data_IF_121264005060
#
_entry.id   IF_121264005060
#
_cell.length_a   1.000
_cell.length_b   1.000
_cell.length_c   1.000
_cell.angle_alpha   90.00
_cell.angle_beta   90.00
_cell.angle_gamma   90.00
#
_symmetry.space_group_name_H-M   'P 1'
#
loop_
_entity.id
_entity.type
_entity.pdbx_description
1 polymer ?
#
# COMPACT_ATOMS: atom_id res chain seq x y z
N UNK A 1 -41.06 -12.61 -44.26
CA UNK A 1 -41.06 -11.68 -42.89
C UNK A 1 -40.22 -12.21 -42.27
N UNK A 2 -39.02 -11.95 -42.09
CA UNK A 2 -38.67 -11.82 -40.01
C UNK A 2 -38.17 -12.73 -39.31
N UNK A 3 -37.27 -13.51 -39.65
CA UNK A 3 -36.04 -13.28 -38.91
C UNK A 3 -36.27 -12.79 -37.56
N UNK A 4 -36.83 -13.33 -36.28
CA UNK A 4 -36.16 -12.80 -35.35
C UNK A 4 -36.56 -14.17 -34.33
N UNK A 5 -35.68 -14.74 -33.54
CA UNK A 5 -35.95 -15.04 -32.55
C UNK A 5 -34.52 -16.22 -31.51
N UNK A 6 -33.89 -16.05 -32.31
CA UNK A 6 -32.36 -16.66 -31.57
C UNK A 6 -31.05 -16.11 -31.94
N UNK A 7 -31.48 -14.75 -31.45
CA UNK A 7 -30.05 -13.59 -31.13
C UNK A 7 -29.98 -13.53 -29.34
N UNK A 8 -30.71 -14.70 -28.79
CA UNK A 8 -30.25 -14.46 -27.18
C UNK A 8 -28.91 -15.60 -27.24
N UNK A 9 -27.74 -15.33 -27.77
CA UNK A 9 -26.67 -15.74 -27.23
C UNK A 9 -26.20 -14.97 -26.05
N UNK A 10 -26.05 -15.59 -24.50
CA UNK A 10 -25.29 -14.89 -23.60
C UNK A 10 -24.23 -14.80 -23.75
N UNK A 11 -23.73 -13.58 -23.70
CA UNK A 11 -22.47 -13.54 -24.26
C UNK A 11 -21.92 -12.67 -22.63
N UNK A 12 -21.76 -13.95 -22.15
CA UNK A 12 -20.80 -13.43 -20.84
C UNK A 12 -20.56 -14.37 -19.95
N UNK A 13 -19.79 -15.71 -20.59
CA UNK A 13 -19.37 -16.79 -19.80
C UNK A 13 -18.12 -16.87 -19.49
N UNK A 14 -17.63 -15.86 -18.49
CA UNK A 14 -16.52 -15.96 -17.98
C UNK A 14 -16.28 -15.38 -16.20
N UNK A 15 -16.93 -14.77 -15.93
CA UNK A 15 -16.91 -14.50 -14.76
C UNK A 15 -17.00 -15.38 -13.40
N UNK A 16 -17.06 -16.16 -13.34
CA UNK A 16 -17.32 -17.25 -12.02
C UNK A 16 -16.15 -18.05 -11.54
N UNK A 17 -15.02 -17.50 -12.21
CA UNK A 17 -13.84 -18.16 -11.38
C UNK A 17 -13.23 -17.34 -10.78
N UNK A 18 -13.57 -17.93 -9.48
CA UNK A 18 -12.78 -17.95 -8.20
C UNK A 18 -13.62 -16.82 -6.93
N UNK A 19 -14.86 -16.98 -6.46
CA UNK A 19 -15.53 -16.32 -5.79
C UNK A 19 -15.97 -16.75 -4.53
N UNK A 20 -15.36 -18.19 -3.98
CA UNK A 20 -15.92 -19.18 -2.79
C UNK A 20 -14.66 -19.66 -2.47
N UNK A 21 -13.68 -19.26 -1.55
CA UNK A 21 -12.72 -19.12 -1.03
C UNK A 21 -13.03 -18.03 0.31
N UNK A 22 -14.21 -18.06 0.84
CA UNK A 22 -14.23 -17.00 2.25
C UNK A 22 -13.37 -16.62 3.16
N UNK A 23 -12.66 -15.78 2.90
CA UNK A 23 -11.48 -15.74 4.39
C UNK A 23 -12.56 -15.75 5.69
N UNK A 24 -12.11 -16.25 6.56
CA UNK A 24 -13.08 -16.20 7.97
C UNK A 24 -12.49 -14.29 8.32
N UNK A 25 -13.10 -13.73 8.52
CA UNK A 25 -12.83 -12.29 9.18
C UNK A 25 -13.05 -11.91 10.22
N UNK A 26 -11.10 -12.53 10.47
CA UNK A 26 -11.09 -12.87 12.29
C UNK A 26 -10.07 -11.39 12.46
N UNK A 27 -9.89 -10.81 11.57
CA UNK A 27 -8.60 -9.48 11.75
C UNK A 27 -9.97 -8.89 12.92
N UNK A 28 -9.05 -8.67 13.86
CA UNK A 28 -9.78 -7.78 15.00
C UNK A 28 -9.23 -6.42 14.69
N UNK A 29 -9.68 -5.74 15.53
CA UNK A 29 -9.12 -3.81 15.52
C UNK A 29 -7.59 -3.90 15.98
N UNK A 30 -7.04 -4.80 16.75
CA UNK A 30 -5.88 -4.94 17.34
C UNK A 30 -5.21 -5.43 16.43
N UNK A 31 -5.30 -6.99 15.50
CA UNK A 31 -4.57 -6.97 14.75
C UNK A 31 -4.14 -6.17 13.78
N UNK A 32 -5.17 -5.98 12.89
CA UNK A 32 -4.97 -4.58 12.02
C UNK A 32 -3.83 -3.36 12.45
N UNK A 33 -4.41 -3.02 13.97
CA UNK A 33 -3.66 -1.83 14.02
C UNK A 33 -2.03 -2.29 14.04
N UNK A 34 -1.56 -3.35 14.78
CA UNK A 34 -0.86 -4.39 14.94
C UNK A 34 0.13 -4.86 13.49
N UNK A 35 -0.48 -5.07 12.43
CA UNK A 35 -0.38 -4.97 11.41
C UNK A 35 0.43 -3.73 10.59
N UNK A 36 -0.44 -2.57 10.92
CA UNK A 36 -0.30 -1.32 10.32
C UNK A 36 1.21 -0.71 10.90
N UNK A 37 1.36 -0.96 12.22
CA UNK A 37 2.85 -0.27 12.81
C UNK A 37 3.91 -1.34 12.80
N UNK A 38 3.37 -2.54 12.58
CA UNK A 38 4.58 -3.55 12.06
C UNK A 38 5.27 -2.95 10.18
N UNK A 39 3.81 -2.44 9.59
CA UNK A 39 4.98 -1.97 7.81
C UNK A 39 5.14 -0.61 8.31
N UNK A 40 4.71 -0.10 8.96
CA UNK A 40 5.46 1.34 9.18
C UNK A 40 6.79 1.50 9.51
N UNK A 41 6.84 0.94 10.95
CA UNK A 41 7.94 0.70 11.78
C UNK A 41 9.29 -0.35 10.70
N UNK A 42 8.61 -1.65 10.31
CA UNK A 42 9.38 -2.51 9.40
C UNK A 42 10.93 -2.24 10.10
N UNK A 43 11.63 -2.68 8.78
CA UNK A 43 13.61 -2.04 8.80
C UNK A 43 13.89 -0.69 8.22
N UNK A 44 13.23 -0.12 8.06
CA UNK A 44 13.18 1.56 7.76
C UNK A 44 13.55 2.61 8.41
N UNK A 45 12.94 2.14 9.51
CA UNK A 45 13.19 3.04 10.60
C UNK A 45 14.88 3.14 11.35
N UNK A 46 15.29 1.47 11.57
CA UNK A 46 16.68 1.55 11.83
C UNK A 46 17.84 2.32 11.38
N UNK A 47 17.65 2.62 9.51
CA UNK A 47 18.67 2.87 9.14
C UNK A 47 18.32 4.03 8.97
N UNK A 48 16.82 4.47 8.94
CA UNK A 48 17.41 6.23 8.56
C UNK A 48 17.30 6.82 9.85
N UNK A 49 16.46 6.38 11.10
CA UNK A 49 17.21 6.99 12.21
C UNK A 49 19.27 7.55 12.38
N UNK A 50 19.59 6.75 11.82
CA UNK A 50 21.36 6.88 12.14
C UNK A 50 21.65 8.41 11.18
N UNK A 51 20.68 7.93 9.87
CA UNK A 51 21.47 9.36 8.71
C UNK A 51 20.12 10.30 9.38
N UNK A 52 19.23 10.37 10.39
CA UNK A 52 18.55 11.62 10.70
C UNK A 52 19.17 12.06 12.05
N UNK A 53 19.72 11.02 12.61
CA UNK A 53 20.73 11.18 13.95
C UNK A 53 22.04 12.23 13.20
N UNK A 54 22.79 12.24 12.27
CA UNK A 54 24.22 12.67 12.20
C UNK A 54 23.10 14.09 11.05
N UNK A 55 22.51 14.46 10.72
CA UNK A 55 21.83 15.80 10.39
C UNK A 55 21.45 16.66 11.60
N UNK A 56 20.44 16.11 12.12
CA UNK A 56 19.48 16.91 13.04
C UNK A 56 20.05 16.47 14.29
N UNK A 57 21.38 15.84 14.94
CA UNK A 57 21.71 15.64 16.28
C UNK A 57 20.78 15.67 17.45
N UNK A 58 21.52 16.70 18.45
CA UNK A 58 20.18 16.37 19.54
C UNK A 58 18.77 16.83 19.21
N UNK A 59 18.67 17.22 18.18
CA UNK A 59 17.38 17.94 17.98
C UNK A 59 16.59 17.35 16.82
N UNK A 60 16.29 15.37 16.70
CA UNK A 60 15.99 15.07 16.21
C UNK A 60 14.66 14.71 16.69
N UNK A 61 14.29 14.62 17.98
CA UNK A 61 13.51 14.15 18.50
C UNK A 61 12.28 15.63 18.28
N UNK A 62 12.59 16.46 17.42
CA UNK A 62 12.21 17.39 17.04
C UNK A 62 11.64 17.59 15.78
N UNK A 63 11.87 16.98 15.03
CA UNK A 63 11.72 16.23 13.85
C UNK A 63 11.07 15.10 13.85
N UNK A 64 11.06 14.28 14.20
CA UNK A 64 10.01 12.92 14.81
C UNK A 64 8.71 13.85 15.15
N UNK A 65 8.65 15.02 16.19
CA UNK A 65 7.76 15.65 16.38
C UNK A 65 6.67 16.36 15.33
N UNK A 66 7.64 16.92 14.56
CA UNK A 66 6.55 17.59 13.32
C UNK A 66 6.24 16.89 12.50
N UNK A 67 7.09 15.34 12.14
CA UNK A 67 6.27 13.74 11.00
C UNK A 67 5.39 13.49 12.06
N UNK A 68 5.26 13.45 13.19
CA UNK A 68 4.20 12.82 13.60
C UNK A 68 2.94 13.60 13.52
N UNK A 69 2.73 14.59 13.77
CA UNK A 69 1.62 15.46 13.11
C UNK A 69 1.41 15.15 11.96
N UNK A 70 2.52 15.23 10.96
CA UNK A 70 1.95 15.60 9.71
C UNK A 70 1.34 14.17 9.13
N UNK A 71 1.51 13.08 9.82
CA UNK A 71 1.76 11.97 9.47
C UNK A 71 0.63 11.51 10.74
N UNK A 72 -0.41 12.40 11.68
CA UNK A 72 -1.90 11.91 11.76
C UNK A 72 -2.27 12.68 11.02
N UNK A 73 -2.63 14.02 10.48
CA UNK A 73 -3.29 14.31 9.65
C UNK A 73 -3.50 13.64 8.39
N UNK A 74 -2.47 12.96 7.83
CA UNK A 74 -2.36 11.91 6.62
C UNK A 74 -3.08 11.25 6.68
N UNK A 75 -3.31 10.22 8.16
CA UNK A 75 -3.78 9.20 8.52
C UNK A 75 -5.41 9.33 8.67
N UNK A 76 -5.95 10.51 9.45
CA UNK A 76 -7.37 11.30 9.31
C UNK A 76 -7.95 11.36 7.56
N UNK A 77 -6.80 11.74 7.16
CA UNK A 77 -7.23 11.86 5.43
C UNK A 77 -8.20 10.49 5.05
N UNK A 78 -6.70 9.45 5.40
CA UNK A 78 -7.08 7.96 4.44
C UNK A 78 -7.94 7.56 5.38
N UNK A 79 -8.55 7.23 7.18
CA UNK A 79 -9.29 6.99 7.68
C UNK A 79 -10.82 7.33 7.13
N UNK A 80 -11.19 8.37 6.55
CA UNK A 80 -12.07 9.37 5.89
C UNK A 80 -12.53 8.78 4.94
N UNK A 81 -11.16 8.57 4.02
CA UNK A 81 -11.47 7.40 2.66
C UNK A 81 -11.95 6.05 2.53
N UNK A 82 -11.21 5.32 3.71
CA UNK A 82 -11.68 3.69 3.72
C UNK A 82 -13.12 3.75 4.27
N UNK A 83 -13.75 4.65 4.64
CA UNK A 83 -15.16 4.93 5.31
C UNK A 83 -16.03 4.50 3.84
N UNK A 84 -15.36 4.83 2.72
CA UNK A 84 -15.94 5.26 1.33
C UNK A 84 -16.37 3.80 0.52
N UNK A 85 -15.80 2.39 1.16
CA UNK A 85 -16.00 1.47 0.96
C UNK A 85 -16.58 0.92 -0.24
N UNK A 86 -15.62 0.98 -1.30
CA UNK A 86 -16.20 -0.08 -2.98
C UNK A 86 -15.02 -1.45 -2.02
N UNK A 87 -15.63 -2.64 -2.41
CA UNK A 87 -15.19 -3.83 -2.05
C UNK A 87 -13.88 -4.19 -2.92
N UNK A 88 -12.59 -4.73 -2.87
CA UNK A 88 -11.20 -4.80 -2.76
C UNK A 88 -11.22 -4.44 -4.41
N UNK A 89 -11.40 -3.03 -4.03
CA UNK A 89 -10.19 -2.11 -5.45
C UNK A 89 -8.96 -2.05 -4.81
N UNK A 90 -8.07 -2.38 -5.16
CA UNK A 90 -6.67 -1.89 -5.00
C UNK A 90 -6.47 -0.59 -5.78
N UNK A 91 -5.84 0.76 -4.62
CA UNK A 91 -5.65 1.97 -4.95
C UNK A 91 -5.25 2.28 -6.61
N UNK A 92 -5.32 1.44 -7.72
CA UNK A 92 -4.60 1.22 -9.10
C UNK A 92 -6.43 1.70 -9.85
N UNK A 93 -7.41 0.86 -8.83
CA UNK A 93 -9.17 0.51 -9.69
C UNK A 93 -9.24 1.65 -9.31
N UNK A 94 -9.14 2.23 -8.17
CA UNK A 94 -9.56 3.88 -7.48
C UNK A 94 -9.01 5.01 -9.11
N UNK A 95 -7.64 4.83 -9.49
CA UNK A 95 -7.31 5.66 -10.15
C UNK A 95 -7.48 5.61 -11.43
N UNK A 96 -7.51 4.42 -11.99
CA UNK A 96 -8.29 3.56 -13.12
C UNK A 96 -9.27 4.84 -13.45
N UNK A 97 -10.68 4.15 -12.21
CA UNK A 97 -12.05 4.84 -12.52
C UNK A 97 -11.70 6.55 -12.38
N UNK A 98 -11.17 7.38 -11.54
CA UNK A 98 -11.18 8.27 -12.03
C UNK A 98 -10.26 9.25 -13.06
N UNK A 99 -8.88 9.05 -13.78
CA UNK A 99 -8.12 9.53 -14.40
C UNK A 99 -8.76 8.56 -15.82
N UNK A 100 -9.15 7.44 -16.18
CA UNK A 100 -8.88 6.78 -17.14
C UNK A 100 -8.03 5.86 -17.36
N UNK A 101 -7.67 4.67 -18.30
CA UNK A 101 -6.97 3.38 -18.61
C UNK A 101 -5.11 3.97 -18.64
N UNK A 102 -5.12 5.10 -19.30
CA UNK A 102 -3.53 5.13 -19.35
C UNK A 102 -2.90 5.81 -18.23
N UNK A 103 -3.48 6.92 -17.39
CA UNK A 103 -2.84 7.27 -16.21
C UNK A 103 -2.79 6.50 -14.80
N UNK A 104 -4.22 5.95 -14.96
CA UNK A 104 -4.08 4.50 -13.69
C UNK A 104 -3.20 3.31 -14.18
N UNK A 105 -3.29 3.04 -15.35
CA UNK A 105 -1.70 2.52 -15.94
C UNK A 105 -0.44 2.60 -15.37
N UNK A 106 0.17 4.01 -15.90
CA UNK A 106 1.04 4.78 -15.05
C UNK A 106 1.06 4.94 -13.69
N UNK A 107 0.36 5.02 -13.19
CA UNK A 107 0.11 5.04 -12.09
C UNK A 107 0.85 3.88 -10.80
N UNK A 108 -0.20 2.88 -11.67
CA UNK A 108 0.32 0.95 -11.61
C UNK A 108 1.91 0.69 -11.49
N UNK A 109 2.36 1.27 -12.62
CA UNK A 109 4.05 1.26 -12.89
C UNK A 109 4.63 2.22 -12.23
N UNK A 110 3.93 3.49 -11.43
CA UNK A 110 5.25 3.81 -10.60
C UNK A 110 5.23 3.74 -9.31
N UNK A 111 3.92 2.43 -8.69
CA UNK A 111 3.82 2.25 -7.07
C UNK A 111 5.02 0.61 -7.52
N UNK A 112 4.91 0.42 -8.14
CA UNK A 112 5.69 -0.94 -8.67
C UNK A 112 7.11 -0.44 -8.58
N UNK A 113 7.33 0.20 -9.11
CA UNK A 113 9.16 1.41 -9.02
C UNK A 113 9.17 1.33 -7.78
N UNK A 114 8.21 1.84 -6.93
CA UNK A 114 8.51 2.70 -5.82
C UNK A 114 8.71 1.36 -4.76
N UNK A 115 7.59 0.46 -4.81
CA UNK A 115 8.27 -0.59 -3.83
C UNK A 115 9.08 -1.77 -3.95
N UNK A 116 9.50 -1.74 -5.28
CA UNK A 116 11.21 -2.39 -5.17
C UNK A 116 12.31 -1.05 -5.00
N UNK A 117 12.00 0.05 -5.42
CA UNK A 117 13.39 0.86 -4.95
C UNK A 117 13.17 0.82 -3.11
N UNK A 118 11.89 1.06 -2.56
CA UNK A 118 11.89 1.12 -0.73
C UNK A 118 12.23 -0.50 -0.61
N UNK A 119 12.44 -1.77 -1.20
CA UNK A 119 12.53 -2.93 -0.57
C UNK A 119 13.96 -3.17 -0.91
N UNK A 120 14.71 -2.54 -2.19
CA UNK A 120 15.62 -2.35 -1.99
C UNK A 120 16.37 -1.37 -0.78
N UNK A 121 16.40 -0.45 -0.31
CA UNK A 121 16.56 0.27 0.21
C UNK A 121 16.73 -0.03 1.90
N UNK A 122 15.53 -1.39 2.23
CA UNK A 122 15.60 -1.87 2.70
C UNK A 122 16.67 -3.23 3.20
N UNK A 123 16.72 -3.55 2.18
CA UNK A 123 17.87 -5.06 1.79
C UNK A 123 19.40 -3.96 2.21
N UNK A 124 19.84 -3.01 2.00
CA UNK A 124 21.16 -2.08 2.10
C UNK A 124 20.99 -1.79 3.04
N UNK A 125 20.37 -1.39 3.53
CA UNK A 125 20.00 -1.50 5.10
C UNK A 125 20.85 -1.99 6.30
N UNK A 126 19.92 -3.66 6.21
CA UNK A 126 19.97 -4.91 6.74
C UNK A 126 21.94 -5.48 6.13
N UNK A 127 22.27 -5.29 5.13
CA UNK A 127 23.36 -5.63 4.60
C UNK A 127 24.45 -4.61 5.05
N UNK A 128 24.48 -3.22 5.36
CA UNK A 128 25.21 -2.09 6.50
C UNK A 128 25.25 -2.51 8.07
N UNK A 129 24.10 -3.29 8.35
CA UNK A 129 24.12 -4.15 9.99
C UNK A 129 24.69 -5.16 9.87
N UNK A 130 24.77 -6.16 8.98
CA UNK A 130 25.31 -7.37 9.01
C UNK A 130 26.84 -7.36 9.15
N UNK A 131 26.85 -6.20 7.66
CA UNK A 131 28.43 -5.97 7.64
C UNK A 131 29.07 -5.81 9.29
N UNK A 132 28.63 -4.49 9.82
CA UNK A 132 29.06 -3.86 11.20
C UNK A 132 29.26 -4.87 12.65
N UNK A 133 28.49 -5.95 12.22
CA UNK A 133 28.43 -7.27 13.21
C UNK A 133 29.27 -8.16 13.04
N UNK A 134 29.66 -8.52 11.88
CA UNK A 134 30.84 -9.12 11.38
C UNK A 134 31.89 -9.17 11.21
N UNK A 135 32.23 -7.48 10.89
CA UNK A 135 33.25 -7.30 10.29
C UNK A 135 34.43 -6.24 11.42
#
# INVERSE_FOLDING_TARGET
MIESDEMNKPASQNDSITDSVGLKRSLGVLSATLMGVGVILGAGIYVIIGVAAGWAGNAVWLSFLIAAVAAALAGISYARLGRLRPKNAPEYQYLNMAFGQIPGFLAGWMVLWATVISTSAVALGFAGYLEHLFG
#
